data_IF_467835322864
#
_entry.id   IF_467835322864
#
_cell.length_a   1.000
_cell.length_b   1.000
_cell.length_c   1.000
_cell.angle_alpha   90.00
_cell.angle_beta   90.00
_cell.angle_gamma   90.00
#
_symmetry.space_group_name_H-M   'P 1'
#
loop_
_entity.id
_entity.type
_entity.pdbx_description
1 polymer ?
#
# COMPACT_ATOMS: atom_id res chain seq x y z
N UNK A 1 26.45 4.98 15.41
CA UNK A 1 26.09 4.64 14.03
C UNK A 1 25.51 3.05 14.27
N UNK A 2 24.40 2.81 13.50
CA UNK A 2 24.09 1.11 14.04
C UNK A 2 24.43 0.52 12.45
N UNK A 3 24.61 -1.11 12.65
CA UNK A 3 24.93 -1.35 11.35
C UNK A 3 24.00 -1.03 10.26
N UNK A 4 22.79 -0.88 10.35
CA UNK A 4 21.90 -0.98 9.21
C UNK A 4 22.04 0.69 8.90
N UNK A 5 22.42 1.79 9.70
CA UNK A 5 23.04 2.57 8.71
C UNK A 5 24.27 2.97 7.74
N UNK A 6 25.18 2.24 8.72
CA UNK A 6 26.27 1.36 7.48
C UNK A 6 26.02 0.89 6.21
N UNK A 7 24.68 0.04 6.53
CA UNK A 7 24.43 -1.01 4.98
C UNK A 7 23.74 0.15 4.16
N UNK A 8 23.00 1.28 4.87
CA UNK A 8 22.30 2.00 3.56
C UNK A 8 23.34 2.93 3.05
N UNK A 9 24.07 3.25 4.27
CA UNK A 9 25.44 4.60 3.55
C UNK A 9 26.10 3.71 2.32
N UNK A 10 26.39 2.55 2.32
CA UNK A 10 26.77 1.66 1.11
C UNK A 10 25.44 2.13 -0.32
N UNK A 11 24.59 1.90 -0.25
CA UNK A 11 23.32 2.30 -1.21
C UNK A 11 23.15 4.08 -1.41
N UNK A 12 24.00 4.78 -0.90
CA UNK A 12 23.31 5.80 -0.29
C UNK A 12 24.33 6.43 -2.50
N UNK A 13 23.24 7.18 -3.03
CA UNK A 13 24.16 7.22 -4.53
C UNK A 13 24.14 6.05 -5.74
N UNK A 14 23.31 4.93 -5.20
CA UNK A 14 23.04 3.94 -5.67
C UNK A 14 21.72 3.53 -6.78
N UNK A 15 22.09 4.03 -7.59
CA UNK A 15 20.55 3.87 -8.50
C UNK A 15 20.07 2.20 -8.61
N UNK A 16 19.08 1.92 -7.56
CA UNK A 16 18.38 0.99 -8.08
C UNK A 16 17.27 0.59 -9.15
N UNK A 17 17.61 -0.36 -10.00
CA UNK A 17 16.66 -0.02 -11.36
C UNK A 17 15.72 -1.82 -10.73
N UNK A 18 14.54 -1.02 -9.91
CA UNK A 18 13.82 -1.84 -9.53
C UNK A 18 12.99 -2.48 -11.03
N UNK A 19 13.60 -4.34 -10.96
CA UNK A 19 12.51 -5.05 -11.79
C UNK A 19 10.61 -5.33 -11.97
N UNK A 20 10.27 -4.73 -13.26
CA UNK A 20 8.76 -4.70 -13.15
C UNK A 20 8.16 -5.93 -12.52
N UNK A 21 7.42 -6.34 -11.26
CA UNK A 21 7.07 -7.63 -11.34
C UNK A 21 6.15 -8.47 -12.10
N UNK A 22 5.82 -7.53 -13.23
CA UNK A 22 4.79 -8.72 -14.44
C UNK A 22 6.68 -9.18 -15.74
N UNK A 23 7.81 -8.58 -15.24
CA UNK A 23 8.85 -9.20 -15.81
C UNK A 23 9.45 -10.38 -15.21
N UNK A 24 9.47 -10.01 -14.21
CA UNK A 24 9.48 -11.18 -12.76
C UNK A 24 8.64 -12.43 -13.31
N UNK A 25 7.24 -11.97 -13.04
CA UNK A 25 5.99 -13.08 -13.11
C UNK A 25 5.32 -12.50 -14.40
N UNK A 26 6.05 -13.12 -15.53
CA UNK A 26 4.98 -13.02 -16.39
C UNK A 26 3.09 -13.49 -16.94
N UNK A 27 3.83 -14.72 -16.51
CA UNK A 27 2.32 -15.43 -15.70
C UNK A 27 1.26 -14.79 -15.03
N UNK A 28 1.38 -14.00 -14.47
CA UNK A 28 1.17 -13.18 -13.16
C UNK A 28 0.07 -12.00 -13.73
N UNK A 29 -1.26 -12.37 -13.77
CA UNK A 29 -2.49 -11.58 -14.48
C UNK A 29 -3.54 -11.19 -13.28
N UNK A 30 -2.92 -10.41 -12.73
CA UNK A 30 -3.74 -9.91 -11.48
C UNK A 30 -5.36 -9.43 -11.82
N UNK A 31 -6.40 -9.40 -11.46
CA UNK A 31 -8.04 -9.17 -11.51
C UNK A 31 -7.51 -8.50 -10.41
N UNK A 32 -7.89 -7.42 -11.27
CA UNK A 32 -8.14 -6.04 -10.36
C UNK A 32 -9.67 -5.41 -10.48
N UNK A 33 -10.41 -5.94 -9.47
CA UNK A 33 -12.29 -5.40 -9.58
C UNK A 33 -12.21 -4.50 -9.08
N UNK A 34 -12.92 -3.82 -10.22
CA UNK A 34 -13.13 -1.74 -10.16
C UNK A 34 -13.50 -1.45 -8.54
N UNK A 35 -13.18 -0.49 -8.23
CA UNK A 35 -13.88 0.33 -7.15
C UNK A 35 -15.27 0.30 -7.38
N UNK A 36 -15.85 -0.53 -6.58
CA UNK A 36 -17.60 -0.68 -6.75
C UNK A 36 -18.17 0.58 -6.51
N UNK A 37 -18.41 1.41 -7.40
CA UNK A 37 -19.07 3.18 -7.03
C UNK A 37 -18.36 3.84 -6.20
N UNK A 38 -17.08 3.78 -5.88
CA UNK A 38 -16.46 4.58 -4.87
C UNK A 38 -16.52 4.06 -3.43
N UNK A 39 -17.55 2.66 -3.42
CA UNK A 39 -17.43 2.37 -2.30
C UNK A 39 -16.14 1.73 -1.15
N UNK A 40 -15.02 1.50 -2.04
CA UNK A 40 -14.29 0.79 -1.18
C UNK A 40 -13.57 2.07 -0.40
N UNK A 41 -12.98 3.06 -1.39
CA UNK A 41 -11.93 4.12 -1.21
C UNK A 41 -12.66 5.32 -0.07
N UNK A 42 -14.20 5.63 -0.43
CA UNK A 42 -15.11 6.17 0.74
C UNK A 42 -14.90 6.14 2.21
N UNK A 43 -14.95 4.49 2.38
CA UNK A 43 -15.03 4.04 3.69
C UNK A 43 -13.60 3.75 4.08
N UNK A 44 -12.85 3.59 3.25
CA UNK A 44 -11.05 3.81 3.57
C UNK A 44 -10.53 5.22 3.74
N UNK A 45 -11.15 6.46 3.00
CA UNK A 45 -10.69 7.23 3.21
C UNK A 45 -11.16 8.40 4.80
N UNK A 46 -12.60 7.97 4.79
CA UNK A 46 -13.47 8.21 6.15
C UNK A 46 -12.36 7.61 7.58
N UNK A 47 -11.93 6.46 7.13
CA UNK A 47 -11.18 6.02 8.16
C UNK A 47 -9.52 6.72 8.46
N UNK A 48 -9.35 6.92 7.00
CA UNK A 48 -7.73 7.60 7.24
C UNK A 48 -8.06 9.07 7.94
N UNK A 49 -8.65 10.03 7.52
CA UNK A 49 -9.35 11.47 8.55
C UNK A 49 -9.35 10.78 9.67
N UNK A 50 -9.70 10.55 10.32
CA UNK A 50 -10.24 9.66 11.63
C UNK A 50 -8.56 9.41 12.59
N UNK A 51 -8.10 8.65 11.72
CA UNK A 51 -7.25 7.79 12.69
C UNK A 51 -5.68 8.30 12.12
N UNK A 52 -5.38 8.34 10.65
CA UNK A 52 -4.22 9.47 10.56
C UNK A 52 -4.13 10.57 11.03
N UNK A 53 -3.72 11.03 11.79
CA UNK A 53 -3.28 12.50 12.57
C UNK A 53 -2.05 13.19 11.68
N UNK A 54 -1.69 12.08 11.65
CA UNK A 54 -0.19 12.95 11.00
C UNK A 54 0.06 13.10 9.41
N UNK A 55 0.22 14.29 9.25
CA UNK A 55 -0.02 14.57 7.61
C UNK A 55 0.93 13.86 6.63
N UNK A 56 2.31 13.74 7.02
CA UNK A 56 3.34 13.29 6.51
C UNK A 56 2.61 11.48 6.06
N UNK A 57 2.66 11.23 7.38
CA UNK A 57 2.06 9.46 7.10
C UNK A 57 0.42 8.89 6.25
N UNK A 58 -0.21 10.22 6.14
CA UNK A 58 -1.34 10.54 5.85
C UNK A 58 -1.01 10.85 4.43
N UNK A 59 -0.16 11.43 3.57
CA UNK A 59 0.30 11.75 2.29
C UNK A 59 1.02 10.31 1.94
N UNK A 60 1.75 9.62 2.75
CA UNK A 60 2.55 8.03 2.13
C UNK A 60 1.51 7.10 1.90
N UNK A 61 0.66 7.15 2.63
CA UNK A 61 -0.41 6.16 2.94
C UNK A 61 -1.59 6.35 1.98
N UNK A 62 -2.26 7.43 1.56
CA UNK A 62 -2.80 7.83 0.46
C UNK A 62 -2.19 7.72 -0.61
N UNK A 63 -0.71 7.85 -1.36
CA UNK A 63 0.28 7.44 -1.98
C UNK A 63 0.11 5.89 -2.77
N UNK A 64 0.04 5.30 -1.32
CA UNK A 64 0.02 4.05 -1.67
C UNK A 64 -0.72 3.06 -2.18
N UNK A 65 -2.43 3.64 -2.25
CA UNK A 65 -3.10 3.26 -2.66
C UNK A 65 -3.73 1.70 -2.23
N UNK A 66 -3.68 1.60 -1.05
CA UNK A 66 -4.34 0.59 -0.38
C UNK A 66 -5.39 -0.26 -0.83
N UNK A 67 -6.02 0.65 -1.18
CA UNK A 67 -7.61 0.11 -2.06
C UNK A 67 -7.27 -0.30 -3.70
N UNK A 68 -6.38 0.05 -4.29
CA UNK A 68 -6.11 -1.04 -5.29
C UNK A 68 -5.53 -1.98 -5.02
N UNK A 69 -4.08 -2.09 -3.93
CA UNK A 69 -3.95 -3.37 -3.51
C UNK A 69 -4.67 -4.23 -3.46
N UNK A 70 -5.35 -3.99 -2.46
CA UNK A 70 -6.14 -5.31 -1.89
C UNK A 70 -7.33 -5.61 -3.14
N UNK A 71 -7.97 -4.95 -3.90
CA UNK A 71 -8.94 -5.22 -5.08
C UNK A 71 -8.36 -5.89 -5.98
N UNK A 72 -6.80 -5.40 -6.16
CA UNK A 72 -5.72 -6.88 -7.07
C UNK A 72 -5.58 -7.92 -6.34
N UNK A 73 -5.42 -8.26 -4.76
CA UNK A 73 -4.88 -9.13 -4.37
C UNK A 73 -6.34 -10.46 -3.87
N UNK A 74 -7.33 -9.65 -3.41
CA UNK A 74 -8.66 -10.25 -3.09
C UNK A 74 -9.81 -10.18 -3.70
N UNK A 75 -9.85 -9.86 -5.03
CA UNK A 75 -10.62 -9.90 -6.15
C UNK A 75 -12.34 -10.71 -6.04
N UNK A 76 -12.28 -11.47 -5.30
CA UNK A 76 -13.55 -12.40 -4.88
C UNK A 76 -14.04 -11.34 -3.75
N UNK A 77 -13.66 -10.72 -3.40
CA UNK A 77 -13.91 -9.89 -1.67
C UNK A 77 -14.96 -9.43 -1.60
N UNK A 78 -16.49 -9.26 -1.08
CA UNK A 78 -16.69 -8.23 -1.07
C UNK A 78 -16.54 -6.55 -0.82
N UNK A 79 -17.40 -5.35 -0.70
CA UNK A 79 -17.39 -4.49 -0.19
C UNK A 79 -16.21 -4.24 1.14
N UNK A 80 -17.23 -4.49 1.85
CA UNK A 80 -16.62 -4.73 3.31
C UNK A 80 -15.33 -5.46 3.62
N UNK A 81 -15.48 -6.66 3.18
CA UNK A 81 -13.80 -7.14 3.12
C UNK A 81 -12.89 -6.42 2.39
N UNK A 82 -12.85 -5.70 1.71
CA UNK A 82 -11.99 -5.15 0.56
C UNK A 82 -11.88 -3.56 1.31
N UNK A 83 -12.45 -3.21 2.19
CA UNK A 83 -12.64 -2.03 3.17
C UNK A 83 -11.86 -2.22 4.09
N UNK A 84 -11.62 -3.16 4.71
CA UNK A 84 -10.96 -3.93 5.92
C UNK A 84 -9.78 -4.07 5.38
N UNK A 85 -9.67 -4.88 4.60
CA UNK A 85 -7.99 -5.17 3.72
C UNK A 85 -7.23 -3.81 3.50
N UNK A 86 -8.13 -2.72 2.67
CA UNK A 86 -7.46 -1.81 2.70
C UNK A 86 -7.13 -0.29 4.07
N UNK A 87 -7.64 -0.88 4.78
CA UNK A 87 -7.34 -0.55 6.09
C UNK A 87 -6.72 -0.69 7.15
N UNK A 88 -6.37 -1.94 6.55
CA UNK A 88 -5.08 -3.21 7.15
C UNK A 88 -3.89 -3.10 6.77
N UNK A 89 -3.83 -2.68 5.48
CA UNK A 89 -3.08 -2.28 4.55
C UNK A 89 -2.31 -1.06 4.63
N UNK A 90 -3.27 0.08 4.82
CA UNK A 90 -2.98 1.34 5.38
C UNK A 90 -2.27 1.38 7.09
N UNK A 91 -2.37 0.31 7.82
CA UNK A 91 -2.15 1.02 8.84
C UNK A 91 -1.04 -0.06 9.41
N UNK A 92 -0.26 -1.01 8.42
CA UNK A 92 1.13 -1.78 8.32
C UNK A 92 2.52 -0.29 8.46
N UNK A 93 2.23 0.46 7.93
CA UNK A 93 3.44 1.69 8.15
C UNK A 93 3.92 2.38 8.71
N UNK A 94 2.95 2.18 10.14
CA UNK A 94 3.52 2.45 11.19
C UNK A 94 5.00 2.11 11.27
N UNK A 95 6.24 2.51 11.64
CA UNK A 95 7.40 2.49 12.46
C UNK A 95 6.88 2.09 13.56
N UNK A 96 7.26 0.54 13.97
CA UNK A 96 7.49 -0.03 15.40
C UNK A 96 8.26 0.97 15.89
N UNK A 97 7.71 2.35 17.06
CA UNK A 97 8.62 2.97 17.89
C UNK A 97 9.80 2.29 18.64
#
# INVERSE_FOLDING_TARGET
MSTIEQILEKFKDVAVRVPSIYSLSPSWHPRVVPDLNGKVEEGVELWRQRWLLEPTVYKQIRAADCGYFTRATSPDANVENLQIGAKFSSWVPEPLS
#
